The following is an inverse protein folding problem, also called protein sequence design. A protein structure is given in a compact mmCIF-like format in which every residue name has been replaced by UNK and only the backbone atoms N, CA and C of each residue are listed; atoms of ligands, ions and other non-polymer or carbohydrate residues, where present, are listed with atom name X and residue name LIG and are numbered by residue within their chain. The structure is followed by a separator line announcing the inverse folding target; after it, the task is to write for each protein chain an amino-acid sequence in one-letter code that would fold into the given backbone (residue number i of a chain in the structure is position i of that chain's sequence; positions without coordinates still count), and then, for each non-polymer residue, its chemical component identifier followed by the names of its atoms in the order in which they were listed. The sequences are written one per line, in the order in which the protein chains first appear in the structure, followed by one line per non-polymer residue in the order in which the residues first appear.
data_IF_513071387731
#
_entry.id   IF_513071387731
#
_cell.length_a   1.000
_cell.length_b   1.000
_cell.length_c   1.000
_cell.angle_alpha   90.00
_cell.angle_beta   90.00
_cell.angle_gamma   90.00
#
_symmetry.space_group_name_H-M   'P 1'
#
loop_
_entity.id
_entity.type
_entity.pdbx_description
1 polymer ?
#
# COMPACT_ATOMS: atom_id res chain seq x y z
N UNK A 1 8.93 47.25 -11.72
CA UNK A 1 9.48 45.42 -11.39
C UNK A 1 8.30 44.64 -11.12
N UNK A 2 8.03 44.06 -12.33
CA UNK A 2 6.94 43.10 -12.16
C UNK A 2 6.87 41.54 -11.80
N UNK A 3 6.62 41.73 -10.49
CA UNK A 3 6.31 39.94 -10.01
C UNK A 3 5.61 38.89 -10.90
N UNK A 4 6.26 38.47 -11.91
CA UNK A 4 5.25 37.21 -12.29
C UNK A 4 5.11 36.23 -11.43
N UNK A 5 3.67 36.40 -11.23
CA UNK A 5 3.49 35.28 -9.72
C UNK A 5 2.85 34.44 -11.07
N UNK A 6 3.64 33.02 -11.12
CA UNK A 6 3.24 31.58 -11.66
C UNK A 6 2.62 30.85 -10.55
N UNK A 7 1.04 31.46 -10.58
CA UNK A 7 0.20 30.88 -9.29
C UNK A 7 0.62 29.09 -10.22
N UNK A 8 0.59 28.13 -8.87
CA UNK A 8 0.26 26.78 -9.07
C UNK A 8 -0.54 26.31 -9.76
N UNK A 9 -0.60 25.70 -10.45
CA UNK A 9 -2.18 24.74 -11.34
C UNK A 9 -2.86 24.37 -9.48
N UNK A 10 -3.86 24.77 -9.48
CA UNK A 10 -4.77 24.04 -8.45
C UNK A 10 -5.08 22.45 -9.33
N UNK A 11 -4.41 21.47 -8.96
CA UNK A 11 -4.85 20.06 -9.12
C UNK A 11 -5.99 19.69 -8.81
N UNK A 12 -6.78 19.50 -10.00
CA UNK A 12 -8.35 19.32 -9.60
C UNK A 12 -8.16 17.19 -8.28
N UNK A 13 -8.21 17.82 -7.25
CA UNK A 13 -8.44 16.36 -6.48
C UNK A 13 -9.66 15.48 -6.97
N UNK A 14 -9.11 14.44 -7.71
CA UNK A 14 -10.26 13.54 -7.83
C UNK A 14 -10.39 12.54 -6.58
N UNK A 15 -11.55 12.54 -6.54
CA UNK A 15 -12.56 12.20 -4.97
C UNK A 15 -11.97 10.99 -4.68
N UNK A 16 -11.36 10.98 -3.09
CA UNK A 16 -10.65 9.68 -3.21
C UNK A 16 -11.82 8.94 -2.73
N UNK A 17 -12.25 7.57 -2.82
CA UNK A 17 -13.19 6.71 -2.35
C UNK A 17 -13.23 7.01 -0.76
N UNK A 18 -14.50 7.37 -0.42
CA UNK A 18 -14.61 8.05 0.71
C UNK A 18 -14.68 6.66 2.02
N UNK A 19 -13.62 6.69 2.98
CA UNK A 19 -13.63 5.48 3.70
C UNK A 19 -15.27 5.61 4.48
N UNK A 20 -15.48 4.49 4.72
CA UNK A 20 -16.90 3.98 5.40
C UNK A 20 -16.47 4.26 6.75
N UNK A 21 -17.49 4.65 7.51
CA UNK A 21 -17.05 5.74 8.92
C UNK A 21 -16.80 4.79 9.97
N UNK A 22 -17.06 3.31 10.07
CA UNK A 22 -16.37 1.99 11.18
C UNK A 22 -15.33 1.36 11.09
N UNK A 23 -14.72 1.99 9.76
CA UNK A 23 -13.29 0.86 9.31
C UNK A 23 -12.61 1.56 8.46
N UNK A 24 -11.06 1.47 8.46
CA UNK A 24 -10.31 1.89 7.28
C UNK A 24 -10.46 1.14 6.09
N UNK A 25 -10.85 1.52 4.80
CA UNK A 25 -11.39 0.82 3.46
C UNK A 25 -9.70 -0.12 3.15
N UNK A 26 -9.54 -0.95 2.77
CA UNK A 26 -8.87 -2.12 2.63
C UNK A 26 -7.97 -2.66 1.17
N UNK A 27 -6.52 -2.04 0.63
CA UNK A 27 -6.47 -2.07 -0.42
C UNK A 27 -5.24 -3.12 -0.20
N UNK A 28 -5.39 -4.47 -1.05
CA UNK A 28 -4.53 -5.57 -1.20
C UNK A 28 -3.86 -5.67 -2.50
N UNK A 29 -2.69 -5.44 -2.42
CA UNK A 29 -1.88 -5.93 -3.82
C UNK A 29 -1.14 -7.11 -3.89
N UNK A 30 -1.85 -8.13 -4.62
CA UNK A 30 -1.64 -9.73 -4.79
C UNK A 30 -1.41 -10.02 -6.37
N UNK A 31 -0.38 -10.83 -6.37
CA UNK A 31 -0.32 -11.52 -7.53
C UNK A 31 0.48 -12.79 -7.20
N UNK A 32 0.50 -13.82 -7.52
CA UNK A 32 0.81 -15.13 -7.60
C UNK A 32 2.63 -15.37 -8.08
N UNK A 33 3.03 -14.70 -9.07
CA UNK A 33 4.36 -14.42 -9.57
C UNK A 33 4.60 -13.08 -8.84
N UNK A 34 6.50 -13.35 -8.86
CA UNK A 34 7.09 -12.12 -8.40
C UNK A 34 7.58 -11.57 -9.52
N UNK A 35 8.09 -10.41 -9.18
CA UNK A 35 8.35 -9.07 -9.95
C UNK A 35 7.54 -8.13 -10.97
N UNK A 36 6.27 -8.80 -10.54
CA UNK A 36 4.66 -8.13 -11.24
C UNK A 36 4.45 -6.18 -10.91
N UNK A 37 5.48 -6.07 -10.04
CA UNK A 37 5.44 -4.86 -9.79
C UNK A 37 4.48 -4.13 -8.66
N UNK A 38 4.00 -5.36 -7.53
CA UNK A 38 2.90 -5.62 -6.44
C UNK A 38 3.85 -4.12 -5.61
N UNK A 39 4.67 -4.59 -4.77
CA UNK A 39 5.61 -3.34 -3.55
C UNK A 39 5.44 -2.16 -4.24
N UNK A 40 6.39 -1.90 -5.62
CA UNK A 40 6.34 -0.74 -6.01
C UNK A 40 4.96 0.11 -5.87
N UNK A 41 4.13 -0.79 -6.69
CA UNK A 41 2.78 -0.13 -6.75
C UNK A 41 2.23 0.12 -5.39
N UNK A 42 1.74 -0.87 -4.26
CA UNK A 42 1.86 -0.45 -3.28
C UNK A 42 1.86 0.70 -2.87
N UNK A 43 3.80 0.83 -2.35
CA UNK A 43 4.51 2.18 -2.21
C UNK A 43 3.88 3.48 -2.50
N UNK A 44 3.57 3.72 -3.97
CA UNK A 44 3.17 4.68 -4.59
C UNK A 44 2.11 5.03 -4.71
N UNK A 45 0.92 4.26 -4.22
CA UNK A 45 -0.69 4.28 -3.55
C UNK A 45 -0.09 4.62 -2.29
N UNK A 46 0.02 4.44 -1.46
CA UNK A 46 0.36 4.78 0.24
C UNK A 46 1.06 5.89 0.46
N UNK A 47 1.58 6.55 -0.48
CA UNK A 47 2.15 7.55 -0.40
C UNK A 47 1.18 9.09 -1.60
N UNK A 48 0.73 8.58 -2.21
CA UNK A 48 -0.03 9.46 -2.94
C UNK A 48 -1.32 9.47 -2.38
N UNK A 49 -1.76 8.65 -1.55
CA UNK A 49 -3.29 8.81 -0.78
C UNK A 49 -2.49 9.42 0.31
N UNK A 50 -1.46 9.58 1.40
CA UNK A 50 -0.83 10.28 2.29
C UNK A 50 -0.77 12.01 2.18
N UNK A 51 -0.11 11.65 1.06
CA UNK A 51 -0.35 13.32 -0.28
C UNK A 51 -1.35 13.91 -0.49
N UNK A 52 -2.59 13.10 -0.69
CA UNK A 52 -3.67 13.44 -0.70
C UNK A 52 -4.32 13.99 0.31
N UNK A 53 -4.01 13.64 1.74
CA UNK A 53 -4.20 13.83 3.17
C UNK A 53 -5.21 12.86 3.70
N UNK A 54 -4.69 11.64 3.34
CA UNK A 54 -5.28 10.45 4.07
C UNK A 54 -4.65 10.30 4.90
N UNK A 55 -5.15 9.24 5.81
CA UNK A 55 -3.89 8.98 7.29
C UNK A 55 -4.09 7.09 6.40
N UNK A 56 -2.39 6.84 6.42
CA UNK A 56 -2.50 5.31 5.78
C UNK A 56 -1.69 4.85 6.73
N UNK A 57 -2.12 3.58 6.68
CA UNK A 57 -1.60 1.86 7.02
C UNK A 57 -0.85 0.95 6.31
N UNK A 58 0.20 0.25 6.17
CA UNK A 58 0.93 -0.49 5.19
C UNK A 58 1.46 -1.61 6.06
N UNK A 59 0.65 -2.77 5.85
CA UNK A 59 1.84 -4.28 6.06
C UNK A 59 2.38 -4.46 4.83
N UNK A 60 3.31 -5.31 5.15
CA UNK A 60 4.45 -5.83 4.35
C UNK A 60 4.20 -7.93 4.85
N UNK A 61 3.34 -8.12 3.87
CA UNK A 61 3.50 -9.92 4.36
C UNK A 61 4.65 -10.52 3.42
N UNK A 62 5.45 -9.95 3.34
CA UNK A 62 6.66 -10.51 2.93
C UNK A 62 7.79 -10.24 4.03
N UNK A 63 8.04 -11.30 4.93
CA UNK A 63 9.03 -10.65 6.11
C UNK A 63 10.74 -11.31 5.14
N UNK A 64 10.54 -11.80 4.12
CA UNK A 64 12.05 -12.20 3.81
C UNK A 64 12.40 -11.24 2.66
N UNK A 65 11.35 -10.07 1.78
CA UNK A 65 11.80 -9.35 1.17
C UNK A 65 11.81 -8.02 1.59
N UNK A 66 10.89 -7.84 2.47
CA UNK A 66 10.58 -6.65 3.23
C UNK A 66 10.38 -5.10 2.32
N UNK A 67 10.01 -5.71 0.91
CA UNK A 67 9.86 -4.27 0.16
C UNK A 67 9.56 -2.87 0.53
N UNK A 68 8.32 -3.43 0.65
CA UNK A 68 7.41 -2.20 1.27
C UNK A 68 7.83 -1.43 2.36
N UNK A 69 7.94 -2.71 3.34
CA UNK A 69 8.75 -1.76 4.67
C UNK A 69 9.96 -1.01 4.41
N UNK A 70 10.79 -1.57 3.95
CA UNK A 70 12.42 -1.01 3.45
C UNK A 70 12.03 0.22 2.55
N UNK A 71 11.45 0.52 2.12
CA UNK A 71 11.15 1.80 1.10
C UNK A 71 10.29 2.76 2.20
N UNK A 72 9.37 2.76 3.36
CA UNK A 72 9.10 3.26 3.79
C UNK A 72 10.18 3.77 5.15
N UNK A 73 10.89 3.30 5.95
CA UNK A 73 12.17 3.13 6.45
C UNK A 73 12.83 3.71 6.03
N UNK A 74 13.58 4.00 5.10
CA UNK A 74 14.46 4.71 4.09
C UNK A 74 13.87 5.98 3.90
N UNK A 75 12.69 6.04 3.97
CA UNK A 75 12.22 7.57 3.75
C UNK A 75 12.28 8.41 4.82
N UNK A 76 11.43 7.79 6.46
CA UNK A 76 11.73 8.26 7.58
C UNK A 76 13.05 8.15 7.87
N UNK A 77 13.61 7.82 7.60
CA UNK A 77 15.57 7.80 7.47
C UNK A 77 16.25 9.15 6.76
N UNK A 78 15.34 9.54 5.84
CA UNK A 78 15.55 10.69 5.06
C UNK A 78 14.99 11.99 5.38
N UNK A 79 13.61 11.64 5.82
CA UNK A 79 13.21 13.00 6.42
C UNK A 79 13.69 13.08 7.92
N UNK A 80 13.74 12.48 8.66
CA UNK A 80 14.88 12.89 10.15
C UNK A 80 16.02 13.37 9.70
N UNK A 81 17.44 12.94 8.66
CA UNK A 81 18.36 13.33 8.45
C UNK A 81 18.14 14.75 7.64
N UNK A 82 17.24 15.09 7.12
CA UNK A 82 17.30 16.33 6.29
C UNK A 82 16.17 17.10 7.12
N UNK A 83 15.97 17.10 8.21
CA UNK A 83 14.60 18.01 8.90
C UNK A 83 13.64 18.11 8.02
N UNK A 84 13.28 17.55 7.49
CA UNK A 84 11.84 17.83 6.55
C UNK A 84 11.05 17.12 7.14
N UNK A 85 9.55 17.69 7.01
CA UNK A 85 8.30 16.80 7.06
C UNK A 85 7.63 16.21 5.61
N UNK A 86 7.50 15.05 5.28
CA UNK A 86 6.77 14.44 4.48
C UNK A 86 5.20 13.39 4.78
N UNK A 87 4.27 13.79 4.39
CA UNK A 87 3.50 12.57 3.87
C UNK A 87 3.90 11.47 3.84
N UNK A 88 3.19 10.39 4.83
CA UNK A 88 4.26 9.17 5.17
C UNK A 88 2.96 7.99 5.52
N UNK A 89 3.33 6.63 5.40
CA UNK A 89 1.91 5.59 5.92
C UNK A 89 2.87 5.28 7.43
N UNK A 90 1.67 5.04 8.54
CA UNK A 90 2.21 4.12 9.47
C UNK A 90 2.71 2.75 8.89
N UNK A 91 3.27 1.99 8.92
CA UNK A 91 3.85 0.97 8.38
C UNK A 91 4.93 -0.28 9.43
N UNK A 92 4.09 -1.80 8.98
CA UNK A 92 4.86 -2.92 9.93
C UNK A 92 5.09 -4.00 8.98
N UNK A 93 5.92 -4.92 9.24
CA UNK A 93 5.73 -5.88 8.64
C UNK A 93 5.41 -6.84 9.51
N UNK A 94 4.20 -8.02 8.33
CA UNK A 94 4.15 -9.30 9.72
C UNK A 94 4.98 -10.14 9.59
N UNK A 95 5.49 -11.07 10.98
CA UNK A 95 6.25 -11.62 11.24
C UNK A 95 5.65 -12.86 12.07
N UNK A 96 4.20 -13.14 12.28
CA UNK A 96 3.63 -13.98 12.84
C UNK A 96 3.15 -15.08 12.20
N UNK A 97 2.31 -15.99 12.34
CA UNK A 97 2.67 -17.67 11.87
C UNK A 97 0.86 -17.58 11.70
N UNK A 98 0.25 -17.00 12.18
CA UNK A 98 -1.74 -17.29 12.55
C UNK A 98 -2.44 -16.10 11.62
N UNK A 99 -3.40 -16.41 11.34
CA UNK A 99 -4.35 -15.14 10.49
C UNK A 99 -4.49 -14.44 11.79
N UNK A 100 -4.80 -15.03 12.70
CA UNK A 100 -5.16 -14.25 14.29
C UNK A 100 -4.23 -13.26 14.68
N UNK A 101 -3.25 -13.62 14.58
CA UNK A 101 -1.97 -12.37 14.80
C UNK A 101 -1.86 -11.62 14.12
N UNK A 102 -2.34 -11.63 12.60
CA UNK A 102 -2.04 -10.95 11.24
C UNK A 102 -3.49 -9.56 11.60
N UNK A 103 -4.72 -10.61 12.09
CA UNK A 103 -5.70 -9.72 12.15
C UNK A 103 -5.57 -8.73 13.24
N UNK A 104 -4.48 -9.02 14.44
CA UNK A 104 -4.73 -8.10 15.64
C UNK A 104 -3.72 -6.98 14.98
N UNK A 105 -2.45 -7.56 14.15
CA UNK A 105 -1.44 -6.33 13.74
C UNK A 105 -2.08 -5.44 12.56
N UNK A 106 -3.35 -5.52 11.74
CA UNK A 106 -4.25 -5.07 10.93
C UNK A 106 -5.21 -3.75 11.78
N UNK A 107 -5.70 -4.41 13.16
CA UNK A 107 -6.57 -3.67 14.10
C UNK A 107 -5.43 -1.97 14.78
N UNK A 108 -4.18 -2.78 15.27
CA UNK A 108 -3.24 -2.04 15.44
C UNK A 108 -2.62 -0.94 14.40
N UNK A 109 -2.30 -1.22 13.35
CA UNK A 109 -2.20 -0.66 12.47
C UNK A 109 -2.81 0.40 12.01
N UNK A 110 -3.94 -0.20 11.66
CA UNK A 110 -5.34 0.58 11.31
C UNK A 110 -5.77 1.31 11.95
N UNK A 111 -5.54 1.46 13.09
CA UNK A 111 -6.25 2.74 14.28
C UNK A 111 -6.18 4.03 14.07
N UNK A 112 -7.25 4.62 13.37
CA UNK A 112 -7.86 6.13 13.41
C UNK A 112 -6.88 6.50 11.79
N UNK A 113 -6.56 4.92 11.10
CA UNK A 113 -6.59 5.53 9.22
C UNK A 113 -7.43 5.50 8.53
N UNK A 114 -7.97 5.85 7.84
CA UNK A 114 -8.70 5.96 6.36
C UNK A 114 -8.42 4.57 5.34
N UNK A 115 -6.85 4.38 5.51
CA UNK A 115 -6.64 3.40 4.59
C UNK A 115 -5.64 2.27 5.03
N UNK A 116 -5.93 0.87 4.77
CA UNK A 116 -5.40 0.03 5.27
C UNK A 116 -4.59 -1.35 3.79
N UNK A 117 -3.25 -0.64 3.68
CA UNK A 117 -2.33 -1.52 2.85
C UNK A 117 -1.55 -3.20 3.26
N UNK A 118 -1.89 -3.52 2.73
CA UNK A 118 -1.67 -5.14 2.11
C UNK A 118 -0.48 -5.46 0.64
N UNK A 119 0.84 -5.22 1.15
CA UNK A 119 1.69 -5.97 0.02
C UNK A 119 2.01 -7.52 0.57
N UNK A 120 1.48 -8.22 -0.55
CA UNK A 120 1.61 -9.62 -0.66
C UNK A 120 2.77 -10.19 -1.23
N UNK A 121 3.53 -11.56 -0.65
CA UNK A 121 4.50 -12.15 -1.72
C UNK A 121 3.98 -12.57 -2.56
N UNK A 122 5.16 -12.66 -3.52
CA UNK A 122 5.25 -13.11 -4.87
C UNK A 122 5.20 -14.52 -5.33
N UNK A 123 4.18 -15.15 -4.82
CA UNK A 123 3.94 -16.66 -4.19
C UNK A 123 2.71 -17.17 -3.64
N UNK A 124 1.92 -17.87 -3.87
CA UNK A 124 0.71 -18.54 -3.01
C UNK A 124 1.02 -18.45 -1.64
N UNK A 125 0.16 -17.84 -1.01
CA UNK A 125 0.32 -17.77 0.56
C UNK A 125 -0.62 -17.53 1.27
N UNK A 126 -0.97 -18.07 2.50
CA UNK A 126 -2.21 -18.01 3.24
C UNK A 126 -2.77 -17.00 4.12
N UNK A 127 -1.49 -16.30 4.03
CA UNK A 127 -1.95 -14.68 4.59
C UNK A 127 -2.17 -14.04 3.70
N UNK A 128 -1.63 -13.86 2.48
CA UNK A 128 -2.36 -13.29 0.99
C UNK A 128 -3.53 -13.80 0.59
N UNK A 129 -3.62 -14.47 0.64
CA UNK A 129 -5.43 -15.21 0.48
C UNK A 129 -6.10 -14.91 1.52
N UNK A 130 -5.83 -14.87 2.61
CA UNK A 130 -6.48 -14.30 4.02
C UNK A 130 -6.78 -12.93 3.92
N UNK A 131 -5.79 -12.26 3.78
CA UNK A 131 -6.25 -10.67 3.24
C UNK A 131 -7.16 -9.99 2.04
N UNK A 132 -6.90 -11.24 0.93
CA UNK A 132 -7.60 -10.82 0.17
C UNK A 132 -9.09 -11.22 0.11
N UNK A 133 -9.53 -12.31 0.96
CA UNK A 133 -11.38 -12.37 1.28
C UNK A 133 -11.98 -11.00 1.73
N UNK A 134 -10.71 -10.64 2.72
CA UNK A 134 -11.85 -9.13 3.24
C UNK A 134 -10.71 -7.62 2.66
N UNK A 135 -10.69 -7.66 1.51
CA UNK A 135 -10.29 -6.83 0.73
C UNK A 135 -11.62 -5.65 0.17
N UNK A 136 -11.55 -4.48 0.19
CA UNK A 136 -12.82 -3.69 -0.34
C UNK A 136 -11.84 -3.47 -1.69
N UNK A 137 -10.79 -3.09 -1.93
CA UNK A 137 -10.14 -3.34 -3.09
C UNK A 137 -8.78 -4.07 -3.59
N UNK A 138 -9.06 -4.98 -4.17
CA UNK A 138 -7.98 -5.94 -4.57
C UNK A 138 -7.05 -5.29 -5.79
N UNK A 139 -6.05 -5.11 -6.18
CA UNK A 139 -5.05 -4.81 -6.50
C UNK A 139 -4.46 -5.78 -7.71
N UNK A 140 -4.08 -6.17 -9.03
CA UNK A 140 -3.83 -7.33 -9.06
C UNK A 140 -2.41 -6.42 -10.48
N UNK A 141 -1.50 -6.24 -10.29
CA UNK A 141 -0.36 -5.79 -11.35
C UNK A 141 -0.14 -7.12 -11.73
N UNK A 142 0.16 -6.97 -12.85
CA UNK A 142 0.38 -7.79 -14.37
C UNK A 142 1.41 -7.36 -15.23
N UNK A 143 2.48 -8.04 -15.44
CA UNK A 143 3.46 -7.83 -16.73
C UNK A 143 2.49 -8.20 -18.07
N UNK A 144 3.05 -7.38 -19.17
CA UNK A 144 2.49 -7.58 -20.20
C UNK A 144 3.41 -8.83 -21.19
N UNK A 145 2.77 -9.96 -20.60
CA UNK A 145 3.31 -11.23 -21.27
C UNK A 145 2.28 -12.57 -21.29
N UNK A 146 2.39 -13.05 -22.29
CA UNK A 146 1.41 -14.18 -22.58
C UNK A 146 0.42 -14.96 -21.61
N UNK A 147 2.00 -15.49 -20.66
CA UNK A 147 2.13 -16.27 -19.68
C UNK A 147 1.57 -15.64 -18.71
N UNK A 148 1.15 -14.37 -18.49
CA UNK A 148 0.86 -13.89 -17.55
C UNK A 148 -1.04 -13.81 -17.58
N UNK A 149 -1.86 -13.82 -19.01
CA UNK A 149 -2.84 -13.73 -19.70
C UNK A 149 -3.57 -15.83 -18.69
N UNK A 150 -2.69 -16.43 -18.70
CA UNK A 150 -3.22 -17.83 -18.24
C UNK A 150 -3.26 -17.55 -16.88
N UNK A 151 -2.36 -16.96 -16.03
CA UNK A 151 -3.20 -16.73 -14.86
C UNK A 151 -4.42 -16.28 -14.29
N UNK A 152 -5.05 -15.53 -15.68
CA UNK A 152 -6.72 -14.93 -15.16
C UNK A 152 -7.61 -15.67 -15.87
N UNK A 153 -7.37 -16.85 -16.36
CA UNK A 153 -8.66 -17.60 -16.86
C UNK A 153 -7.86 -18.44 -18.52
N UNK A 154 -8.29 -19.82 -18.39
CA UNK A 154 -7.80 -20.43 -20.02
C UNK A 154 -9.39 -19.71 -20.68
N UNK A 155 -8.59 -19.13 -21.71
CA UNK A 155 -9.93 -18.40 -23.16
C UNK A 155 -10.55 -20.12 -23.59
#
# INVERSE_FOLDING_TARGET
MLRCGIGQPQKKRVPIPVPQPNAPHRIVFANEKGGTGKSTTAVHVAIALAYQGARVGAIDLDPRQRTLHRYLENRAETESRRGIDLPNARFAVFQGSTTAELDALAAEVSEGMDFLLFDTPGRDDPFARHVATGADTLVTPLNDSFVDFDLIGQV
#
